data_IF_968306894328
#
_entry.id   IF_968306894328
#
_cell.length_a   1.000
_cell.length_b   1.000
_cell.length_c   1.000
_cell.angle_alpha   90.00
_cell.angle_beta   90.00
_cell.angle_gamma   90.00
#
_symmetry.space_group_name_H-M   'P 1'
#
loop_
_entity.id
_entity.type
_entity.pdbx_description
1 polymer ?
#
# COMPACT_ATOMS: atom_id res chain seq x y z
N UNK A 1 -63.95 -10.18 -31.70
CA UNK A 1 -65.77 -10.84 -31.92
C UNK A 1 -66.39 -11.17 -30.68
N UNK A 2 -67.32 -10.29 -29.67
CA UNK A 2 -68.63 -10.91 -28.21
C UNK A 2 -67.54 -11.42 -27.50
N UNK A 3 -67.96 -10.88 -26.02
CA UNK A 3 -69.03 -9.83 -25.78
C UNK A 3 -68.66 -9.89 -24.08
N UNK A 4 -68.62 -8.61 -23.79
CA UNK A 4 -69.73 -7.98 -22.60
C UNK A 4 -70.23 -8.72 -21.96
N UNK A 5 -70.23 -8.78 -20.35
CA UNK A 5 -71.42 -8.78 -19.08
C UNK A 5 -71.09 -7.58 -18.36
N UNK A 6 -71.84 -6.63 -17.84
CA UNK A 6 -71.95 -5.37 -17.25
C UNK A 6 -72.89 -6.30 -16.01
N UNK A 7 -73.10 -5.83 -15.02
CA UNK A 7 -73.76 -6.07 -13.74
C UNK A 7 -73.27 -5.83 -12.44
N UNK A 8 -74.27 -4.30 -11.98
CA UNK A 8 -74.00 -3.62 -10.44
C UNK A 8 -74.89 -4.22 -9.88
N UNK A 9 -75.39 -3.90 -8.27
CA UNK A 9 -75.09 -2.47 -7.98
C UNK A 9 -74.63 -2.13 -6.39
N UNK A 10 -74.28 -1.21 -6.60
CA UNK A 10 -74.31 -0.27 -5.01
C UNK A 10 -75.71 -0.25 -4.14
N UNK A 11 -75.48 -0.21 -2.44
CA UNK A 11 -76.43 -0.01 -1.81
C UNK A 11 -75.59 1.34 -0.88
N UNK A 12 -75.86 2.41 -0.56
CA UNK A 12 -75.98 3.53 0.28
C UNK A 12 -76.69 3.33 1.40
N UNK A 13 -76.44 3.85 2.84
CA UNK A 13 -76.83 4.06 4.10
C UNK A 13 -76.10 3.50 5.55
N UNK A 14 -75.77 3.60 6.47
CA UNK A 14 -75.26 5.05 6.86
C UNK A 14 -75.50 5.00 8.57
N UNK A 15 -74.82 6.22 8.33
CA UNK A 15 -74.67 6.55 10.36
C UNK A 15 -73.58 5.86 11.04
N UNK A 16 -72.64 6.80 11.21
CA UNK A 16 -72.10 6.85 13.16
C UNK A 16 -72.97 6.45 13.94
N UNK A 17 -72.76 6.45 15.32
CA UNK A 17 -71.03 6.83 15.62
C UNK A 17 -70.47 5.67 17.31
N UNK A 18 -69.31 5.86 17.37
CA UNK A 18 -68.38 6.05 18.54
C UNK A 18 -68.66 4.72 19.36
N UNK A 19 -67.70 3.96 19.62
CA UNK A 19 -66.52 4.11 20.89
C UNK A 19 -65.43 3.31 20.62
N UNK A 20 -64.63 4.01 21.40
CA UNK A 20 -63.13 2.96 21.35
C UNK A 20 -63.24 1.93 22.47
N UNK A 21 -62.27 0.87 22.23
CA UNK A 21 -61.13 0.44 23.46
C UNK A 21 -59.91 -0.18 22.21
N UNK A 22 -58.80 0.50 23.09
CA UNK A 22 -57.67 0.02 22.88
C UNK A 22 -57.37 -1.65 23.33
N UNK A 23 -56.99 -2.48 22.84
CA UNK A 23 -55.80 -3.65 23.18
C UNK A 23 -55.34 -3.70 22.17
N UNK A 24 -54.04 -3.15 22.65
CA UNK A 24 -52.47 -3.82 21.80
C UNK A 24 -51.86 -4.29 22.53
N UNK A 25 -52.22 -5.67 22.30
CA UNK A 25 -51.20 -6.62 23.17
C UNK A 25 -49.49 -6.68 22.50
N UNK A 26 -48.71 -5.96 23.26
CA UNK A 26 -47.22 -6.53 22.62
C UNK A 26 -47.18 -7.75 23.53
N UNK A 27 -47.21 -8.98 22.72
CA UNK A 27 -46.33 -10.29 22.96
C UNK A 27 -44.93 -9.79 22.57
N UNK A 28 -43.82 -9.87 24.20
CA UNK A 28 -42.47 -10.20 23.89
C UNK A 28 -42.41 -11.47 23.34
N UNK A 29 -42.00 -12.09 22.41
CA UNK A 29 -41.31 -12.63 21.54
C UNK A 29 -39.44 -11.84 21.68
N UNK A 30 -38.18 -12.40 22.21
CA UNK A 30 -37.09 -12.31 21.25
C UNK A 30 -36.92 -12.16 19.77
N UNK A 31 -36.36 -11.01 19.13
CA UNK A 31 -35.69 -11.07 17.90
C UNK A 31 -34.84 -11.99 18.25
N UNK A 32 -34.45 -13.00 17.71
CA UNK A 32 -33.25 -14.13 16.90
C UNK A 32 -32.76 -12.85 16.01
N UNK A 33 -31.32 -12.46 16.16
CA UNK A 33 -30.61 -11.61 15.41
C UNK A 33 -29.86 -13.02 14.34
N UNK A 34 -30.84 -13.43 13.25
CA UNK A 34 -29.76 -14.39 12.17
C UNK A 34 -28.37 -14.08 12.09
N UNK A 35 -27.69 -14.33 12.06
CA UNK A 35 -26.30 -14.33 11.61
C UNK A 35 -26.17 -14.68 10.45
N UNK A 36 -26.10 -13.56 9.49
CA UNK A 36 -25.63 -14.15 7.87
C UNK A 36 -24.51 -14.42 7.84
N UNK A 37 -24.17 -16.23 7.60
CA UNK A 37 -22.94 -15.90 7.47
C UNK A 37 -22.18 -15.19 5.43
N UNK A 38 -21.56 -14.30 5.89
CA UNK A 38 -21.29 -13.71 4.43
C UNK A 38 -20.15 -14.84 3.79
N UNK A 39 -20.74 -14.78 2.51
CA UNK A 39 -20.18 -15.77 1.71
C UNK A 39 -18.99 -15.04 0.81
N UNK A 40 -17.49 -15.84 0.67
CA UNK A 40 -16.49 -15.86 0.67
C UNK A 40 -16.11 -15.66 -0.63
N UNK A 41 -16.74 -15.30 -1.99
CA UNK A 41 -16.96 -15.24 -3.16
C UNK A 41 -17.15 -13.51 -3.51
N UNK A 42 -16.43 -12.63 -3.02
CA UNK A 42 -16.44 -11.46 -4.19
C UNK A 42 -15.76 -10.59 -3.83
N UNK A 43 -13.95 -10.56 -3.87
CA UNK A 43 -13.34 -9.31 -3.64
C UNK A 43 -12.45 -9.17 -4.36
N UNK A 44 -12.71 -8.73 -6.24
CA UNK A 44 -11.58 -8.46 -7.02
C UNK A 44 -12.21 -7.53 -7.81
N UNK A 45 -12.20 -6.15 -7.30
CA UNK A 45 -12.12 -5.19 -7.86
C UNK A 45 -10.72 -3.85 -6.90
N UNK A 46 -10.59 -2.93 -8.18
CA UNK A 46 -9.09 -2.35 -8.03
C UNK A 46 -9.40 -1.01 -7.09
N UNK A 47 -9.08 -0.84 -5.94
CA UNK A 47 -8.65 0.87 -5.24
C UNK A 47 -8.20 1.58 -5.83
N UNK A 48 -8.29 2.79 -6.59
CA UNK A 48 -7.72 3.98 -7.13
C UNK A 48 -6.41 4.30 -5.98
N UNK A 49 -5.55 5.40 -7.09
CA UNK A 49 -4.51 5.84 -5.99
C UNK A 49 -4.92 7.03 -5.62
N UNK A 50 -4.97 6.99 -4.29
CA UNK A 50 -4.81 8.48 -3.69
C UNK A 50 -3.63 9.55 -3.88
N UNK A 51 -3.45 10.38 -4.82
CA UNK A 51 -2.51 10.92 -5.02
C UNK A 51 -3.30 12.46 -4.32
N UNK A 52 -2.00 13.20 -3.67
CA UNK A 52 -1.81 14.03 -3.00
C UNK A 52 -2.84 15.18 -2.38
N UNK A 53 -2.90 15.24 -0.90
CA UNK A 53 -3.02 16.51 -0.33
C UNK A 53 -2.24 17.21 -0.06
N UNK A 54 -1.92 18.25 -0.95
CA UNK A 54 -0.97 19.39 -0.46
C UNK A 54 -1.61 21.03 0.19
N UNK A 55 -1.39 21.13 1.18
CA UNK A 55 -1.66 22.60 2.37
C UNK A 55 -1.45 23.57 1.41
N UNK A 56 -2.54 24.78 1.41
CA UNK A 56 -2.06 26.18 1.57
C UNK A 56 -3.46 27.06 1.46
N UNK A 57 -3.59 27.87 2.22
CA UNK A 57 -4.42 28.62 2.60
C UNK A 57 -5.38 29.74 1.62
N UNK A 58 -6.29 30.16 2.14
CA UNK A 58 -6.65 31.68 2.03
C UNK A 58 -8.36 31.69 1.17
N UNK A 59 -8.67 32.66 2.74
CA UNK A 59 -9.59 33.91 2.77
C UNK A 59 -11.20 33.78 1.73
N UNK A 60 -11.97 33.94 2.34
CA UNK A 60 -12.92 35.17 2.57
C UNK A 60 -14.79 34.58 3.17
N UNK A 61 -14.43 35.06 4.42
CA UNK A 61 -16.01 35.39 5.30
C UNK A 61 -17.32 34.91 5.09
N UNK A 62 -17.92 35.11 5.91
CA UNK A 62 -18.04 35.26 7.39
C UNK A 62 -19.23 34.44 8.51
N UNK A 63 -18.62 35.26 9.84
CA UNK A 63 -19.55 34.02 10.57
C UNK A 63 -20.82 35.41 11.70
N UNK A 64 -21.77 34.73 11.67
CA UNK A 64 -23.28 35.40 12.25
C UNK A 64 -22.76 35.22 14.12
N UNK A 65 -22.58 35.93 14.90
CA UNK A 65 -23.11 36.27 15.64
C UNK A 65 -22.16 35.65 17.04
N UNK A 66 -21.88 36.60 18.65
CA UNK A 66 -21.52 36.83 19.19
C UNK A 66 -20.48 36.29 20.66
N UNK A 67 -19.78 36.49 21.47
CA UNK A 67 -19.34 36.48 22.54
C UNK A 67 -18.93 38.08 22.80
N UNK A 68 -18.97 38.55 24.58
CA UNK A 68 -19.43 39.66 24.98
C UNK A 68 -17.71 39.67 25.06
N UNK A 69 -17.72 41.28 25.16
CA UNK A 69 -16.00 42.27 25.71
C UNK A 69 -15.82 42.41 26.72
N UNK A 70 -14.53 42.86 26.76
CA UNK A 70 -13.32 42.63 27.52
C UNK A 70 -12.90 43.36 28.63
N UNK A 71 -11.85 43.16 29.81
CA UNK A 71 -10.55 44.48 29.96
C UNK A 71 -9.76 44.13 30.02
N UNK A 72 -8.52 45.44 29.97
CA UNK A 72 -7.47 45.91 29.31
C UNK A 72 -6.38 45.68 30.65
N UNK A 73 -5.26 45.61 30.42
CA UNK A 73 -4.44 46.57 30.73
C UNK A 73 -2.98 46.14 30.90
N UNK A 74 -1.65 45.71 30.05
CA UNK A 74 -0.21 46.33 30.39
C UNK A 74 0.71 46.38 29.97
N UNK A 75 1.09 48.18 29.18
CA UNK A 75 2.64 47.97 28.72
C UNK A 75 3.78 47.35 29.01
N UNK A 76 4.47 47.06 28.40
CA UNK A 76 5.74 47.68 27.96
C UNK A 76 7.06 46.83 27.16
N UNK A 77 7.46 47.47 25.99
CA UNK A 77 8.82 47.97 25.67
C UNK A 77 10.04 46.80 26.21
N UNK A 78 10.60 47.15 24.58
CA UNK A 78 12.69 46.54 24.67
C UNK A 78 13.13 46.09 23.44
N UNK A 79 13.10 46.78 22.55
CA UNK A 79 14.64 47.42 21.65
C UNK A 79 15.87 46.36 21.93
N UNK A 80 15.97 45.89 21.02
CA UNK A 80 17.22 46.52 19.72
C UNK A 80 17.80 45.38 18.77
N UNK A 81 17.75 46.12 17.51
CA UNK A 81 19.06 46.53 17.22
C UNK A 81 20.17 45.64 16.31
N UNK A 82 20.24 45.24 15.23
CA UNK A 82 21.32 45.30 14.79
C UNK A 82 21.21 44.67 13.21
N UNK A 83 20.52 44.98 11.61
CA UNK A 83 21.38 45.54 10.93
C UNK A 83 22.42 44.52 10.13
N UNK A 84 21.80 43.78 9.15
CA UNK A 84 23.32 43.75 8.25
C UNK A 84 22.33 43.55 6.83
N UNK A 85 21.86 44.73 5.76
CA UNK A 85 22.16 43.98 4.35
C UNK A 85 22.97 44.29 2.95
N UNK A 86 22.68 44.23 1.44
CA UNK A 86 22.50 43.33 0.68
C UNK A 86 23.60 42.77 0.15
N UNK A 87 23.19 41.51 -0.57
CA UNK A 87 24.21 41.11 -1.48
C UNK A 87 23.20 41.09 -3.07
N UNK A 88 22.96 42.28 -3.93
CA UNK A 88 22.59 42.08 -5.01
C UNK A 88 22.71 41.73 -6.06
N UNK A 89 21.80 41.19 -6.82
CA UNK A 89 21.84 40.10 -8.69
C UNK A 89 21.43 41.17 -9.12
N UNK A 90 22.34 40.93 -9.97
CA UNK A 90 21.94 41.28 -11.25
C UNK A 90 23.28 40.88 -12.76
N UNK A 91 22.25 39.39 -13.85
CA UNK A 91 23.21 39.79 -14.70
C UNK A 91 22.63 40.61 -15.96
N UNK A 92 23.82 40.72 -16.76
CA UNK A 92 23.53 40.95 -18.21
C UNK A 92 24.86 41.27 -19.06
N UNK A 93 24.91 40.73 -19.90
CA UNK A 93 24.84 40.90 -21.30
C UNK A 93 27.01 40.77 -22.11
N UNK A 94 26.64 39.70 -23.39
CA UNK A 94 27.99 39.52 -24.04
C UNK A 94 28.66 40.71 -24.77
N UNK A 95 29.80 40.46 -25.23
CA UNK A 95 29.91 40.77 -26.37
C UNK A 95 31.10 39.99 -26.82
N UNK A 96 30.64 39.89 -28.76
CA UNK A 96 31.42 39.19 -29.87
C UNK A 96 33.29 39.60 -29.98
N UNK A 97 33.94 38.85 -30.40
CA UNK A 97 35.29 38.96 -30.93
C UNK A 97 36.30 37.63 -31.05
N UNK A 98 36.68 37.19 -32.03
CA UNK A 98 37.90 35.98 -32.08
C UNK A 98 39.25 36.36 -31.70
N UNK A 99 40.32 35.31 -31.33
CA UNK A 99 41.30 35.30 -30.96
C UNK A 99 42.04 33.95 -31.18
N UNK A 100 42.57 33.59 -32.17
CA UNK A 100 43.33 32.67 -32.22
C UNK A 100 44.14 31.87 -31.59
N UNK A 101 44.35 30.50 -31.48
CA UNK A 101 44.97 29.69 -31.54
C UNK A 101 46.02 29.67 -31.49
N UNK A 102 46.39 28.15 -29.92
CA UNK A 102 47.53 27.54 -30.38
C UNK A 102 46.98 26.02 -29.44
N UNK A 103 47.06 25.08 -29.79
CA UNK A 103 46.54 23.30 -29.86
C UNK A 103 47.73 23.27 -29.01
N UNK A 104 47.47 22.40 -28.00
CA UNK A 104 48.46 21.60 -27.37
C UNK A 104 49.11 20.74 -28.08
N UNK A 105 50.32 20.57 -27.49
CA UNK A 105 51.27 19.80 -28.74
C UNK A 105 51.14 18.22 -28.55
N UNK A 106 50.44 17.40 -29.24
CA UNK A 106 50.78 16.01 -29.59
C UNK A 106 51.76 15.26 -29.73
N UNK A 107 53.10 14.35 -28.86
CA UNK A 107 53.73 13.38 -28.74
C UNK A 107 53.23 12.56 -30.38
N UNK A 108 53.70 12.55 -31.20
CA UNK A 108 53.58 12.03 -32.44
C UNK A 108 54.68 10.92 -32.10
N UNK A 109 53.81 9.35 -32.48
CA UNK A 109 54.89 8.27 -32.49
C UNK A 109 55.81 8.21 -33.98
N UNK A 110 57.04 7.95 -33.26
CA UNK A 110 57.65 7.89 -34.74
C UNK A 110 57.86 6.16 -35.15
N UNK A 111 57.16 5.62 -36.01
CA UNK A 111 57.23 4.31 -36.23
C UNK A 111 58.32 3.44 -37.01
N UNK A 112 59.32 4.38 -37.50
CA UNK A 112 60.42 4.20 -38.14
C UNK A 112 61.75 4.16 -37.00
N UNK A 113 61.34 4.37 -35.20
CA UNK A 113 62.27 3.92 -34.39
C UNK A 113 62.40 2.49 -34.16
N UNK A 114 61.19 2.20 -34.26
CA UNK A 114 60.21 0.64 -33.61
C UNK A 114 60.92 -0.35 -35.13
N UNK A 115 60.92 0.12 -36.22
CA UNK A 115 61.24 -0.60 -37.36
C UNK A 115 63.20 -1.45 -36.82
N UNK A 116 63.75 0.19 -36.91
CA UNK A 116 65.15 -0.32 -36.98
C UNK A 116 65.60 -1.51 -35.67
N UNK A 117 64.41 -1.37 -34.46
CA UNK A 117 64.73 -2.39 -33.41
C UNK A 117 64.81 -3.99 -34.05
N UNK A 118 63.44 -4.15 -34.58
CA UNK A 118 63.43 -5.37 -34.93
C UNK A 118 64.13 -6.13 -36.12
N UNK A 119 65.26 -4.89 -36.63
CA UNK A 119 66.54 -5.74 -37.46
C UNK A 119 67.50 -6.30 -36.19
N UNK A 120 67.54 -5.39 -35.68
CA UNK A 120 69.16 -5.67 -34.77
C UNK A 120 68.92 -7.29 -34.28
N UNK A 121 68.14 -8.04 -33.80
CA UNK A 121 67.77 -9.19 -33.65
C UNK A 121 67.64 -10.31 -34.29
N UNK A 122 67.85 -10.33 -35.28
CA UNK A 122 68.17 -11.25 -36.73
C UNK A 122 69.25 -11.63 -36.76
N UNK A 123 70.07 -11.81 -36.04
CA UNK A 123 71.37 -12.83 -36.18
C UNK A 123 70.82 -14.32 -35.97
N UNK A 124 70.93 -15.10 -37.03
CA UNK A 124 70.67 -16.71 -36.84
C UNK A 124 71.80 -17.77 -36.72
N UNK A 125 71.39 -18.27 -35.62
CA UNK A 125 72.42 -19.32 -35.48
C UNK A 125 71.44 -20.72 -35.71
N UNK A 126 71.62 -21.46 -36.97
CA UNK A 126 70.29 -22.56 -37.18
C UNK A 126 70.66 -23.51 -36.22
N UNK A 127 71.03 -23.95 -35.64
CA UNK A 127 70.59 -25.24 -35.21
C UNK A 127 70.28 -25.30 -33.47
N UNK A 128 68.95 -25.89 -33.52
CA UNK A 128 68.18 -26.84 -32.44
C UNK A 128 66.89 -26.62 -32.45
N UNK A 129 66.21 -27.41 -33.47
CA UNK A 129 64.78 -27.33 -33.56
C UNK A 129 64.25 -28.75 -32.02
N UNK A 130 64.39 -28.31 -31.11
CA UNK A 130 63.21 -28.59 -29.97
C UNK A 130 62.59 -28.48 -28.55
N UNK A 131 62.32 -26.69 -29.30
CA UNK A 131 61.58 -26.11 -27.75
C UNK A 131 60.20 -25.64 -28.43
N UNK A 132 59.26 -26.57 -28.42
CA UNK A 132 57.22 -26.01 -28.63
C UNK A 132 56.67 -26.67 -27.57
N UNK A 133 57.59 -25.89 -26.07
CA UNK A 133 57.06 -25.73 -25.03
C UNK A 133 57.24 -24.39 -24.13
N UNK A 134 58.16 -23.76 -24.53
CA UNK A 134 58.73 -22.58 -24.15
C UNK A 134 58.20 -21.34 -24.90
N UNK A 135 57.00 -21.25 -25.50
CA UNK A 135 56.48 -19.99 -26.22
C UNK A 135 55.03 -19.29 -24.91
N UNK A 136 54.92 -20.15 -24.04
CA UNK A 136 54.14 -19.57 -23.07
C UNK A 136 54.46 -17.98 -22.14
N UNK A 137 54.71 -17.15 -22.27
CA UNK A 137 55.04 -16.15 -21.60
C UNK A 137 54.27 -16.24 -19.65
N UNK A 138 55.50 -16.30 -19.24
CA UNK A 138 54.81 -16.40 -18.03
C UNK A 138 53.23 -15.87 -17.08
N UNK A 139 52.59 -16.94 -16.65
CA UNK A 139 51.40 -16.97 -15.95
C UNK A 139 50.52 -16.90 -17.01
N UNK A 140 50.36 -17.86 -18.30
CA UNK A 140 49.68 -18.31 -19.32
C UNK A 140 49.65 -19.95 -19.26
N UNK A 141 48.82 -20.35 -19.15
CA UNK A 141 48.43 -21.81 -19.01
C UNK A 141 47.48 -21.99 -20.42
N UNK A 142 47.48 -23.25 -20.94
CA UNK A 142 46.22 -23.92 -22.39
C UNK A 142 45.66 -24.49 -21.76
N UNK A 143 44.10 -24.26 -22.03
CA UNK A 143 42.94 -25.13 -21.33
C UNK A 143 42.35 -25.73 -22.65
N UNK A 144 42.05 -26.58 -23.23
CA UNK A 144 41.77 -27.10 -24.74
C UNK A 144 41.59 -26.52 -25.64
N UNK A 145 43.36 -26.18 -25.71
CA UNK A 145 43.66 -25.40 -26.30
C UNK A 145 43.40 -24.14 -26.56
N UNK A 146 43.01 -23.61 -25.57
CA UNK A 146 43.01 -22.06 -25.53
C UNK A 146 44.07 -21.26 -24.32
N UNK A 147 44.54 -19.96 -24.71
CA UNK A 147 45.68 -19.35 -24.09
C UNK A 147 45.02 -18.75 -23.05
N UNK A 148 44.58 -19.16 -21.74
CA UNK A 148 43.98 -18.16 -21.17
C UNK A 148 45.17 -17.73 -19.31
N UNK A 149 45.04 -16.79 -18.74
CA UNK A 149 45.31 -16.66 -17.35
C UNK A 149 45.59 -17.65 -16.45
N UNK A 150 46.71 -18.17 -15.94
CA UNK A 150 46.90 -19.30 -14.92
C UNK A 150 45.74 -19.46 -14.00
N UNK A 151 45.34 -18.46 -13.12
CA UNK A 151 44.63 -18.09 -12.29
C UNK A 151 43.04 -18.53 -12.75
N UNK A 152 42.55 -18.55 -13.80
CA UNK A 152 41.19 -18.49 -14.26
C UNK A 152 41.36 -20.46 -14.84
N UNK A 153 42.52 -20.91 -14.96
CA UNK A 153 42.28 -22.33 -15.74
C UNK A 153 41.44 -23.11 -15.04
N UNK A 154 41.79 -23.30 -13.83
CA UNK A 154 41.07 -24.31 -12.89
C UNK A 154 39.49 -24.13 -12.94
N UNK A 155 38.89 -23.09 -13.65
CA UNK A 155 37.57 -22.92 -13.20
C UNK A 155 37.25 -22.90 -14.64
N UNK A 156 38.11 -22.67 -15.67
CA UNK A 156 37.71 -23.30 -17.17
C UNK A 156 37.54 -24.31 -17.32
N UNK A 157 38.64 -25.09 -17.09
CA UNK A 157 38.13 -26.54 -16.92
C UNK A 157 37.22 -27.00 -16.05
N UNK A 158 36.76 -26.91 -15.15
CA UNK A 158 35.45 -27.32 -14.35
C UNK A 158 34.08 -27.00 -15.49
N UNK A 159 34.09 -25.91 -15.87
CA UNK A 159 33.66 -25.46 -16.76
C UNK A 159 33.49 -26.24 -18.09
N UNK A 160 34.48 -26.75 -18.57
CA UNK A 160 34.27 -27.95 -19.95
C UNK A 160 34.11 -29.16 -19.30
N UNK A 161 34.92 -29.24 -17.92
CA UNK A 161 33.99 -30.72 -17.40
C UNK A 161 32.63 -30.88 -17.48
N UNK A 162 31.97 -29.70 -17.10
CA UNK A 162 30.67 -29.57 -17.01
C UNK A 162 29.68 -29.71 -18.12
N UNK A 163 29.68 -28.53 -18.92
CA UNK A 163 29.26 -27.95 -19.90
C UNK A 163 30.06 -28.49 -21.14
N UNK A 164 30.45 -29.18 -21.54
CA UNK A 164 31.76 -29.75 -22.70
C UNK A 164 32.02 -28.64 -23.46
N UNK A 165 32.87 -29.01 -24.34
CA UNK A 165 33.81 -27.60 -25.14
C UNK A 165 32.89 -26.77 -25.83
N UNK A 166 32.34 -25.49 -24.66
CA UNK A 166 31.43 -24.10 -24.84
C UNK A 166 31.70 -23.55 -26.42
N UNK A 167 32.80 -23.62 -26.94
CA UNK A 167 33.53 -23.18 -27.95
C UNK A 167 33.76 -23.57 -29.02
N UNK A 168 33.01 -24.96 -29.09
CA UNK A 168 33.27 -25.70 -30.24
C UNK A 168 32.22 -25.23 -31.74
N UNK A 169 31.61 -24.45 -31.28
CA UNK A 169 30.45 -23.31 -32.13
C UNK A 169 31.02 -22.21 -33.05
N UNK A 170 31.87 -21.61 -31.82
CA UNK A 170 32.44 -20.20 -31.48
C UNK A 170 32.55 -20.09 -33.69
N UNK A 171 32.38 -18.76 -33.83
CA UNK A 171 32.69 -17.87 -34.64
C UNK A 171 33.96 -17.14 -35.09
N UNK A 172 34.57 -17.07 -33.92
CA UNK A 172 36.11 -16.25 -34.14
C UNK A 172 37.84 -17.24 -34.13
N UNK A 173 37.56 -16.64 -34.95
CA UNK A 173 38.88 -16.87 -35.82
C UNK A 173 39.95 -16.69 -35.24
N UNK A 174 40.09 -15.63 -34.22
CA UNK A 174 41.36 -15.28 -33.34
C UNK A 174 41.17 -16.20 -32.34
N UNK A 175 42.38 -17.45 -32.30
CA UNK A 175 42.75 -17.83 -30.44
C UNK A 175 42.25 -16.65 -29.64
N UNK A 176 43.33 -15.51 -29.79
CA UNK A 176 43.46 -14.48 -28.58
C UNK A 176 41.72 -14.11 -28.41
N UNK A 177 41.19 -13.62 -29.39
CA UNK A 177 39.76 -13.08 -28.86
C UNK A 177 38.64 -14.13 -28.54
N UNK A 178 39.11 -15.38 -28.54
CA UNK A 178 38.28 -16.58 -28.42
C UNK A 178 38.87 -16.86 -26.79
N UNK A 179 39.90 -16.77 -26.32
CA UNK A 179 40.55 -16.70 -25.18
C UNK A 179 40.30 -15.59 -24.19
N UNK A 180 40.06 -14.36 -24.39
CA UNK A 180 39.77 -12.93 -24.26
C UNK A 180 38.18 -13.15 -23.66
N UNK A 181 36.74 -13.56 -24.36
CA UNK A 181 35.78 -13.95 -24.10
C UNK A 181 35.36 -15.31 -23.01
N UNK A 182 36.37 -16.45 -22.96
CA UNK A 182 36.38 -17.11 -22.07
C UNK A 182 36.98 -16.29 -20.72
N UNK A 183 37.88 -15.52 -21.08
CA UNK A 183 38.04 -14.73 -19.26
C UNK A 183 37.70 -14.18 -19.07
N UNK A 184 36.22 -13.03 -19.71
CA UNK A 184 35.46 -12.37 -19.40
C UNK A 184 34.39 -13.33 -18.63
N UNK A 185 34.05 -14.52 -19.33
CA UNK A 185 32.92 -15.30 -19.09
C UNK A 185 33.42 -15.75 -17.75
N UNK A 186 35.10 -16.49 -17.23
CA UNK A 186 35.43 -16.81 -16.17
C UNK A 186 34.81 -16.09 -15.15
N UNK A 187 35.16 -14.42 -15.79
CA UNK A 187 34.89 -13.73 -14.38
C UNK A 187 33.79 -13.34 -14.03
N UNK A 188 32.72 -13.34 -14.63
CA UNK A 188 31.20 -13.34 -14.59
C UNK A 188 30.51 -14.76 -13.73
N UNK A 189 31.49 -16.00 -14.10
CA UNK A 189 30.99 -17.17 -13.03
C UNK A 189 31.78 -16.98 -11.79
N UNK A 190 32.62 -16.40 -11.61
CA UNK A 190 33.43 -16.23 -10.47
C UNK A 190 32.94 -15.62 -9.80
N UNK A 191 32.42 -13.88 -10.12
CA UNK A 191 31.51 -12.71 -9.15
C UNK A 191 30.00 -13.44 -8.60
N UNK A 192 29.84 -14.13 -10.02
CA UNK A 192 28.09 -14.93 -9.13
C UNK A 192 28.65 -16.11 -8.30
N UNK A 193 29.86 -16.86 -8.34
CA UNK A 193 29.78 -17.76 -7.01
C UNK A 193 30.34 -17.51 -5.89
N UNK A 194 30.99 -16.16 -5.62
CA UNK A 194 31.30 -15.07 -4.35
C UNK A 194 30.78 -14.22 -3.66
N UNK A 195 29.00 -13.97 -4.78
CA UNK A 195 28.27 -13.34 -4.43
C UNK A 195 27.27 -13.82 -3.18
N UNK A 196 26.89 -12.85 -2.13
CA UNK A 196 26.28 -12.98 -0.61
C UNK A 196 25.02 -12.68 -1.35
N UNK A 197 23.61 -13.71 -1.38
CA UNK A 197 22.96 -13.21 -2.01
C UNK A 197 21.73 -12.45 -0.28
N UNK A 198 21.34 -11.66 -0.49
CA UNK A 198 20.86 -10.61 -1.73
C UNK A 198 21.82 -9.57 -1.76
N UNK A 199 22.39 -9.62 -0.23
CA UNK A 199 23.17 -7.87 0.27
C UNK A 199 24.00 -7.57 -1.12
N UNK A 200 24.88 -8.36 -1.77
CA UNK A 200 25.89 -8.81 -2.57
C UNK A 200 26.21 -8.27 -3.68
N UNK A 201 24.64 -8.40 -4.48
CA UNK A 201 24.56 -8.24 -5.60
C UNK A 201 23.57 -7.82 -6.18
N UNK A 202 23.54 -6.44 -7.05
CA UNK A 202 22.53 -5.58 -7.68
C UNK A 202 22.16 -5.68 -9.04
N UNK A 203 21.56 -5.50 -9.22
CA UNK A 203 20.86 -4.96 -10.39
C UNK A 203 21.26 -4.74 -11.56
N UNK A 204 22.32 -3.70 -11.23
CA UNK A 204 23.12 -3.20 -12.43
C UNK A 204 23.96 -4.28 -12.37
N UNK A 205 24.87 -5.28 -11.28
CA UNK A 205 25.16 -5.74 -11.70
C UNK A 205 25.64 -6.82 -12.15
N UNK A 206 24.31 -7.36 -12.14
CA UNK A 206 23.59 -8.45 -13.24
C UNK A 206 23.41 -8.23 -14.36
N UNK A 207 22.66 -6.87 -14.60
CA UNK A 207 22.81 -6.82 -16.25
C UNK A 207 24.10 -6.52 -17.25
N UNK A 208 25.19 -5.76 -16.11
CA UNK A 208 26.18 -5.69 -16.65
C UNK A 208 26.76 -7.37 -17.15
N UNK A 209 26.85 -8.22 -16.37
CA UNK A 209 26.93 -9.77 -16.19
C UNK A 209 26.08 -9.90 -17.83
N UNK A 210 24.83 -10.05 -17.60
CA UNK A 210 24.00 -10.42 -19.15
C UNK A 210 24.92 -10.06 -20.30
N UNK A 211 25.01 -8.44 -20.35
CA UNK A 211 25.71 -7.36 -21.07
C UNK A 211 26.67 -8.58 -21.76
N UNK A 212 27.69 -9.24 -20.89
CA UNK A 212 28.76 -9.92 -21.10
C UNK A 212 28.42 -11.13 -21.95
N UNK A 213 27.59 -12.09 -21.21
CA UNK A 213 27.07 -13.17 -22.01
C UNK A 213 25.91 -13.21 -22.79
N UNK A 214 25.50 -11.88 -23.18
CA UNK A 214 24.78 -11.62 -24.43
C UNK A 214 26.14 -11.40 -25.88
N UNK A 215 27.30 -11.09 -25.40
CA UNK A 215 28.53 -11.14 -26.19
C UNK A 215 29.20 -12.22 -26.64
N UNK A 216 28.84 -12.77 -25.36
CA UNK A 216 29.65 -14.81 -25.72
C UNK A 216 28.41 -15.39 -26.51
N UNK A 217 27.08 -14.98 -25.84
CA UNK A 217 26.33 -16.17 -27.65
C UNK A 217 26.50 -14.99 -28.77
N UNK A 218 26.06 -13.76 -28.99
CA UNK A 218 26.75 -13.44 -30.72
C UNK A 218 27.67 -13.83 -30.96
N UNK A 219 28.81 -14.41 -30.49
CA UNK A 219 29.76 -15.38 -31.28
C UNK A 219 29.88 -16.68 -31.31
N UNK A 220 28.76 -17.19 -30.68
CA UNK A 220 28.55 -18.60 -30.59
C UNK A 220 29.01 -19.28 -29.68
N UNK A 221 29.07 -18.72 -28.59
CA UNK A 221 29.75 -19.41 -27.29
C UNK A 221 28.92 -19.83 -26.46
N UNK A 222 28.40 -21.27 -26.21
CA UNK A 222 27.66 -21.95 -25.92
C UNK A 222 27.53 -21.61 -24.12
N UNK A 223 26.92 -20.16 -23.79
CA UNK A 223 26.34 -19.87 -22.13
C UNK A 223 25.23 -19.93 -22.06
N UNK A 224 24.27 -20.61 -22.52
CA UNK A 224 22.66 -20.26 -22.53
C UNK A 224 22.26 -20.60 -20.76
N UNK A 225 23.27 -21.77 -20.23
CA UNK A 225 23.21 -22.41 -18.65
C UNK A 225 23.88 -20.85 -17.86
N UNK A 226 24.39 -20.08 -18.19
CA UNK A 226 25.18 -19.01 -17.24
C UNK A 226 23.67 -17.44 -17.28
N UNK A 227 23.14 -17.45 -18.39
CA UNK A 227 22.04 -16.75 -19.02
C UNK A 227 21.13 -16.77 -17.67
N UNK A 228 20.55 -18.44 -17.62
CA UNK A 228 19.03 -18.79 -17.26
C UNK A 228 19.39 -18.28 -16.08
N UNK A 229 20.73 -18.49 -15.05
CA UNK A 229 21.25 -18.42 -13.85
C UNK A 229 21.12 -16.75 -13.56
N UNK A 230 21.64 -15.94 -14.66
CA UNK A 230 21.59 -14.82 -14.06
C UNK A 230 20.20 -13.97 -13.88
N UNK A 231 19.51 -14.95 -14.84
CA UNK A 231 18.27 -14.09 -14.50
C UNK A 231 16.94 -14.80 -13.72
N UNK A 232 17.44 -15.87 -13.56
CA UNK A 232 16.66 -16.59 -12.12
C UNK A 232 17.30 -15.81 -11.37
N UNK A 233 18.78 -15.69 -10.73
CA UNK A 233 19.07 -14.57 -9.75
C UNK A 233 18.39 -13.28 -9.58
N UNK A 234 18.39 -12.34 -10.84
CA UNK A 234 18.29 -10.82 -11.04
C UNK A 234 16.07 -11.40 -10.84
N UNK A 235 15.49 -12.16 -11.00
CA UNK A 235 14.06 -12.51 -10.92
C UNK A 235 13.74 -12.52 -9.53
N UNK A 236 14.97 -13.35 -8.81
CA UNK A 236 14.49 -13.74 -7.07
C UNK A 236 14.81 -12.49 -6.25
N UNK A 237 15.91 -11.81 -6.64
CA UNK A 237 16.14 -9.90 -6.11
C UNK A 237 15.32 -9.21 -6.07
N UNK A 238 14.19 -9.21 -7.28
CA UNK A 238 13.13 -8.22 -7.55
C UNK A 238 12.23 -9.06 -6.37
N UNK A 239 12.04 -10.38 -6.76
CA UNK A 239 11.24 -11.13 -5.95
C UNK A 239 11.27 -10.71 -4.08
N UNK A 240 12.64 -10.71 -3.47
CA UNK A 240 12.75 -10.43 -2.69
C UNK A 240 12.42 -9.20 -2.14
N UNK A 241 12.62 -8.32 -2.84
CA UNK A 241 12.41 -6.63 -2.30
C UNK A 241 10.77 -6.09 -2.63
N UNK A 242 10.34 -7.27 -3.07
CA UNK A 242 8.77 -7.18 -3.33
C UNK A 242 8.61 -7.48 -1.86
N UNK A 243 8.79 -8.94 -1.43
CA UNK A 243 8.14 -9.23 -0.48
C UNK A 243 8.80 -8.59 0.97
N UNK A 244 10.01 -7.78 1.36
CA UNK A 244 10.13 -7.18 1.57
C UNK A 244 9.18 -5.86 1.94
N UNK A 245 8.45 -5.51 1.10
CA UNK A 245 7.37 -4.35 0.84
C UNK A 245 6.69 -4.58 1.26
N UNK A 246 6.04 -5.90 0.61
CA UNK A 246 4.54 -6.55 1.26
C UNK A 246 4.56 -6.95 2.88
N UNK A 247 5.66 -7.45 3.06
CA UNK A 247 5.58 -7.63 4.62
C UNK A 247 5.53 -6.32 5.99
N UNK A 248 6.02 -5.51 5.32
CA UNK A 248 6.45 -4.12 5.42
C UNK A 248 4.75 -3.63 5.97
N UNK A 249 4.39 -3.33 4.55
CA UNK A 249 2.49 -2.92 4.50
C UNK A 249 1.57 -3.78 5.02
N UNK A 250 1.98 -5.38 5.22
CA UNK A 250 1.48 -5.89 6.08
C UNK A 250 0.87 -6.01 7.63
N UNK A 251 2.34 -5.13 8.25
CA UNK A 251 2.58 -4.86 9.61
C UNK A 251 1.85 -3.71 10.02
N UNK A 252 1.71 -2.54 8.76
CA UNK A 252 0.71 -1.71 8.62
C UNK A 252 -0.64 -2.06 9.16
N UNK A 253 -1.00 -2.29 7.72
CA UNK A 253 -2.64 -2.73 8.22
C UNK A 253 -2.71 -3.80 9.59
N UNK A 254 -1.80 -5.09 10.14
CA UNK A 254 -2.04 -5.34 10.92
C UNK A 254 -2.21 -4.07 12.30
N UNK A 255 -1.58 -3.36 12.64
CA UNK A 255 -2.02 -2.27 13.53
C UNK A 255 -2.76 -1.22 13.62
N UNK A 256 -3.43 -1.52 11.96
CA UNK A 256 -4.69 -0.51 11.67
C UNK A 256 -5.72 -1.41 12.13
N UNK A 257 -5.51 -2.69 12.12
CA UNK A 257 -7.28 -3.46 12.22
C UNK A 257 -7.16 -3.57 14.06
N UNK A 258 -5.68 -4.28 14.48
CA UNK A 258 -5.74 -3.89 15.88
C UNK A 258 -6.29 -2.84 16.63
N UNK A 259 -6.08 -1.28 15.51
CA UNK A 259 -6.57 -0.28 16.13
C UNK A 259 -8.00 0.43 16.13
N UNK A 260 -8.59 -0.69 15.20
CA UNK A 260 -9.91 -0.31 14.83
C UNK A 260 -10.57 -1.57 15.56
N UNK A 261 -10.41 -2.70 15.51
CA UNK A 261 -10.69 -3.31 16.78
C UNK A 261 -10.99 -2.69 18.11
N UNK A 262 -10.03 -2.47 19.04
CA UNK A 262 -9.97 -1.77 19.71
C UNK A 262 -11.09 -0.83 20.38
N UNK A 263 -10.86 0.25 18.86
CA UNK A 263 -12.55 1.40 19.01
C UNK A 263 -13.64 0.96 19.00
N UNK A 264 -13.77 0.21 18.22
CA UNK A 264 -14.83 -1.56 17.80
C UNK A 264 -15.50 -1.48 19.20
N UNK A 265 -14.40 -2.27 20.42
CA UNK A 265 -14.84 -2.57 21.72
C UNK A 265 -15.73 -1.62 22.41
N UNK A 266 -14.70 -0.60 21.86
CA UNK A 266 -15.24 0.56 22.94
C UNK A 266 -16.46 1.07 22.51
N UNK A 267 -17.10 1.21 21.36
CA UNK A 267 -18.26 1.23 20.61
C UNK A 267 -19.32 0.29 21.56
N UNK A 268 -18.83 -1.13 21.06
CA UNK A 268 -19.91 -2.23 21.86
C UNK A 268 -20.01 -1.89 23.36
N UNK A 269 -19.04 -1.73 24.16
CA UNK A 269 -19.39 -1.82 25.55
C UNK A 269 -19.86 -0.14 26.18
N UNK A 270 -20.29 0.98 25.29
CA UNK A 270 -21.25 1.72 25.25
C UNK A 270 -22.76 1.69 24.93
N UNK A 271 -22.33 0.73 23.38
CA UNK A 271 -23.69 0.33 23.67
C UNK A 271 -25.04 -0.55 24.49
N UNK A 272 -23.63 -1.38 24.98
CA UNK A 272 -23.92 -2.16 25.77
C UNK A 272 -24.93 -1.72 27.42
N UNK A 273 -24.07 -0.19 28.09
CA UNK A 273 -24.66 0.27 28.82
C UNK A 273 -25.65 1.37 28.38
N UNK A 274 -25.95 1.79 27.37
CA UNK A 274 -27.25 2.51 27.09
C UNK A 274 -28.53 1.64 27.00
N UNK A 275 -28.35 0.15 26.19
CA UNK A 275 -29.43 -0.72 26.51
C UNK A 275 -29.64 -1.18 27.87
N UNK A 276 -28.73 -1.45 28.53
CA UNK A 276 -28.86 -1.40 30.33
C UNK A 276 -30.49 -0.12 30.87
N UNK A 277 -29.08 0.86 30.73
CA UNK A 277 -30.43 2.11 31.01
C UNK A 277 -31.66 1.95 30.47
N UNK A 278 -31.80 1.91 28.96
CA UNK A 278 -32.90 1.89 28.06
C UNK A 278 -33.94 0.82 29.05
N UNK A 279 -33.39 -0.64 29.36
CA UNK A 279 -34.07 -1.88 30.03
C UNK A 279 -34.93 -1.00 31.54
N UNK A 280 -33.87 -0.45 32.01
CA UNK A 280 -34.13 0.15 33.27
C UNK A 280 -35.27 1.15 33.28
N UNK A 281 -35.60 2.46 32.43
CA UNK A 281 -36.29 3.43 32.52
C UNK A 281 -37.51 2.60 31.99
N UNK A 282 -37.73 1.35 31.12
CA UNK A 282 -38.64 0.54 30.52
C UNK A 282 -38.91 -0.13 31.74
N UNK A 283 -38.36 -0.50 32.54
CA UNK A 283 -39.21 -1.19 34.03
C UNK A 283 -39.66 -0.05 34.88
N UNK A 284 -39.35 1.05 35.36
CA UNK A 284 -39.95 1.82 35.69
C UNK A 284 -41.18 2.57 35.18
N UNK A 285 -41.00 3.10 33.59
CA UNK A 285 -42.37 2.86 33.21
C UNK A 285 -43.33 1.95 33.36
N UNK A 286 -43.28 0.28 33.09
CA UNK A 286 -44.30 -0.48 33.60
C UNK A 286 -44.90 -0.22 35.15
N UNK A 287 -43.80 -0.19 35.99
CA UNK A 287 -44.25 0.32 37.50
C UNK A 287 -45.02 0.89 37.53
N UNK A 288 -44.90 2.38 37.13
CA UNK A 288 -45.59 3.80 37.31
C UNK A 288 -46.95 3.36 36.65
N UNK A 289 -47.07 2.68 35.21
CA UNK A 289 -48.45 2.43 34.41
C UNK A 289 -49.22 1.78 35.90
N UNK A 290 -48.67 0.59 36.02
CA UNK A 290 -49.38 -0.12 37.17
C UNK A 290 -49.98 0.43 38.46
N UNK A 291 -49.40 1.20 38.71
CA UNK A 291 -49.59 2.41 39.73
C UNK A 291 -50.87 3.23 39.42
N UNK A 292 -50.20 4.21 38.13
CA UNK A 292 -51.48 4.89 37.64
C UNK A 292 -52.65 4.17 37.03
N UNK A 293 -52.87 2.49 36.84
CA UNK A 293 -54.18 2.09 36.56
C UNK A 293 -54.74 1.31 37.71
N UNK A 294 -54.04 1.24 38.79
CA UNK A 294 -54.44 1.25 40.64
C UNK A 294 -55.41 2.83 41.16
N UNK A 295 -54.49 3.31 40.94
CA UNK A 295 -54.87 5.15 41.05
C UNK A 295 -56.25 5.46 40.18
N UNK A 296 -56.35 5.18 39.40
CA UNK A 296 -57.66 5.64 38.22
C UNK A 296 -58.67 4.67 38.69
N UNK A 297 -58.60 3.20 38.78
CA UNK A 297 -59.78 2.43 39.46
C UNK A 297 -60.16 2.98 40.70
N UNK A 298 -59.65 3.17 41.93
CA UNK A 298 -60.09 3.85 42.76
C UNK A 298 -60.46 5.26 42.82
N UNK A 299 -59.95 6.28 41.82
CA UNK A 299 -60.88 7.43 41.67
C UNK A 299 -62.30 7.31 40.95
N UNK A 300 -62.66 6.20 39.96
CA UNK A 300 -63.77 5.73 39.70
C UNK A 300 -64.61 5.19 40.84
N UNK A 301 -64.16 4.44 41.88
CA UNK A 301 -64.85 3.98 42.17
C UNK A 301 -65.27 5.11 43.68
N UNK A 302 -64.42 5.87 43.94
CA UNK A 302 -64.72 7.27 44.74
C UNK A 302 -66.43 8.35 44.01
N UNK A 303 -65.88 7.86 42.46
CA UNK A 303 -66.37 9.26 41.89
C UNK A 303 -68.21 8.62 41.57
N UNK A 304 -68.03 7.18 41.71
CA UNK A 304 -69.47 6.63 42.09
C UNK A 304 -69.93 6.67 43.16
N UNK A 305 -69.34 6.77 44.35
CA UNK A 305 -69.90 6.60 45.60
C UNK A 305 -70.13 8.44 45.77
N UNK A 306 -69.45 9.26 45.33
CA UNK A 306 -69.77 10.63 45.26
C UNK A 306 -71.47 10.83 44.57
N UNK A 307 -71.47 10.16 43.39
CA UNK A 307 -72.75 10.46 42.36
C UNK A 307 -74.14 9.77 43.54
N UNK A 308 -73.98 8.98 43.80
CA UNK A 308 -74.95 8.21 44.72
C UNK A 308 -75.13 8.94 45.83
N UNK A 309 -74.19 9.10 46.63
CA UNK A 309 -74.51 10.49 48.05
C UNK A 309 -74.90 11.44 47.38
N UNK A 310 -74.72 12.07 45.76
CA UNK A 310 -75.15 13.16 45.66
C UNK A 310 -77.02 13.09 44.98
N UNK A 311 -77.06 12.16 44.21
CA UNK A 311 -78.63 11.88 43.90
C UNK A 311 -79.26 11.46 45.43
N UNK A 312 -78.86 11.05 46.26
CA UNK A 312 -79.53 11.06 47.75
C UNK A 312 -79.56 11.80 47.93
N UNK A 313 -78.77 13.51 48.44
CA UNK A 313 -79.01 14.23 49.21
C UNK A 313 -80.19 15.14 48.03
N UNK A 314 -80.02 15.06 46.44
CA UNK A 314 -81.21 15.82 45.75
C UNK A 314 -82.53 15.38 46.16
N UNK A 315 -82.53 13.89 46.36
CA UNK A 315 -84.01 13.26 46.49
C UNK A 315 -84.39 14.06 48.09
N UNK A 316 -83.67 14.01 48.75
CA UNK A 316 -83.84 14.44 50.37
C UNK A 316 -84.63 15.89 50.03
N UNK A 317 -83.71 16.76 49.32
CA UNK A 317 -83.78 18.34 49.33
C UNK A 317 -84.66 18.39 47.83
N UNK A 318 -85.82 17.63 47.48
CA UNK A 318 -86.99 18.21 46.68
C UNK A 318 -87.87 17.37 47.90
N UNK A 319 -88.19 16.57 48.79
CA UNK A 319 -89.02 16.35 49.69
C UNK A 319 -89.03 16.79 50.82
N UNK A 320 -89.91 17.24 51.77
CA UNK A 320 -89.59 17.33 53.11
C UNK A 320 -89.27 15.87 54.10
N UNK A 321 -88.75 16.39 54.85
CA UNK A 321 -87.51 15.26 55.74
C UNK A 321 -88.36 14.79 56.66
N UNK A 322 -89.76 15.31 56.61
CA UNK A 322 -90.79 13.95 56.97
C UNK A 322 -91.64 13.34 56.15
N UNK A 323 -91.57 13.08 55.05
CA UNK A 323 -92.20 12.84 53.69
C UNK A 323 -92.14 11.33 53.69
N UNK A 324 -92.43 10.43 53.69
CA UNK A 324 -92.88 9.43 54.03
C UNK A 324 -92.59 8.26 55.85
N UNK A 325 -92.93 9.52 56.64
CA UNK A 325 -93.69 8.83 58.03
C UNK A 325 -95.18 9.14 58.55
N UNK A 326 -95.80 9.31 57.23
CA UNK A 326 -96.79 9.28 58.10
C UNK A 326 -97.87 8.52 56.56
#
# INVERSE_FOLDING_TARGET
>A
MAGKGKGCPRKRGGGQPKKAKLAEEISCEPSKISVETVNDQDFVSPLPPLSRYTRRNSINAPALFPSPLPNPTHSLKKTRSSTLKPENVVNHDNPKGPTKSECSSYHSFNVTEFAKRLHDDINEDPDEVNEAESALGPGFTQVHGHRVKSEIAPLLEGIFVKHGDITAECTLESPELRSHFLGRLCSVYDKLQQAKFPEKITHVELDEMLLVVRDCEKVKINVGWLRARIEYVSDTLTGYYKYLRFKERGAEYEKYVESKEKELGVYEGELAELERKVCLVRQRVCTAREEVVAKRAKAEEMKKMVEEIKTRVKTLRGQTVVHGLV
#
